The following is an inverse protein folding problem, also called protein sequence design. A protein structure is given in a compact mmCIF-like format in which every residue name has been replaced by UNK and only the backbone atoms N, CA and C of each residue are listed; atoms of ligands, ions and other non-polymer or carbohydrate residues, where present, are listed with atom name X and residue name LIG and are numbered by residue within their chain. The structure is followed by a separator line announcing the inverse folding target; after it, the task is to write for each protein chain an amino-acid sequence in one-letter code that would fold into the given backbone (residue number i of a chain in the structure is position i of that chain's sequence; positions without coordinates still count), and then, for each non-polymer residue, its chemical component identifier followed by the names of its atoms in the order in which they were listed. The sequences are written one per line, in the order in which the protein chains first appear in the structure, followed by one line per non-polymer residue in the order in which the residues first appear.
data_IF_454161146021
#
_entry.id   IF_454161146021
#
_cell.length_a   1.000
_cell.length_b   1.000
_cell.length_c   1.000
_cell.angle_alpha   90.00
_cell.angle_beta   90.00
_cell.angle_gamma   90.00
#
_symmetry.space_group_name_H-M   'P 1'
#
loop_
_entity.id
_entity.type
_entity.pdbx_description
1 polymer ?
#
# COMPACT_ATOMS: atom_id res chain seq x y z
N UNK A 1 36.09 -21.07 -20.17
CA UNK A 1 34.86 -21.04 -20.55
C UNK A 1 33.91 -20.04 -19.65
N UNK A 2 34.23 -18.35 -19.76
CA UNK A 2 34.10 -17.25 -19.17
C UNK A 2 32.45 -17.09 -19.27
N UNK A 3 32.12 -17.23 -17.82
CA UNK A 3 30.59 -17.05 -18.18
C UNK A 3 30.89 -15.06 -17.39
N UNK A 4 30.63 -14.41 -18.65
CA UNK A 4 30.57 -12.96 -18.45
C UNK A 4 28.97 -13.02 -17.44
N UNK A 5 29.32 -12.47 -16.55
CA UNK A 5 28.11 -11.86 -15.42
C UNK A 5 27.68 -10.68 -16.12
N UNK A 6 26.57 -10.58 -16.89
CA UNK A 6 25.60 -9.37 -17.45
C UNK A 6 25.04 -8.62 -16.21
N UNK A 7 24.92 -7.72 -15.97
CA UNK A 7 25.19 -6.88 -14.72
C UNK A 7 23.45 -6.28 -14.84
N UNK A 8 22.69 -7.08 -13.87
CA UNK A 8 21.42 -6.75 -13.64
C UNK A 8 20.85 -5.47 -13.11
N UNK A 9 20.50 -4.80 -14.18
CA UNK A 9 19.55 -3.96 -13.91
C UNK A 9 18.41 -3.71 -14.62
N UNK A 10 17.74 -5.02 -14.62
CA UNK A 10 16.37 -4.98 -14.61
C UNK A 10 15.75 -5.51 -13.95
N UNK A 11 16.13 -5.74 -12.74
CA UNK A 11 15.52 -6.72 -11.51
C UNK A 11 14.99 -5.83 -10.50
N UNK A 12 14.76 -4.20 -10.92
CA UNK A 12 13.92 -4.00 -9.53
C UNK A 12 12.51 -4.09 -9.92
N UNK A 13 12.12 -3.98 -11.10
CA UNK A 13 10.65 -4.49 -11.24
C UNK A 13 10.23 -5.72 -11.22
N UNK A 14 11.22 -7.06 -11.10
CA UNK A 14 10.80 -7.95 -10.91
C UNK A 14 10.53 -8.52 -9.47
N UNK A 15 11.32 -7.66 -8.38
CA UNK A 15 11.31 -7.66 -7.00
C UNK A 15 9.78 -6.87 -6.31
N UNK A 16 10.17 -6.27 -7.36
CA UNK A 16 8.90 -5.16 -7.10
C UNK A 16 7.41 -5.88 -7.07
N UNK A 17 7.33 -6.39 -8.41
CA UNK A 17 6.36 -7.19 -9.22
C UNK A 17 5.60 -8.36 -7.94
N UNK A 18 6.62 -9.14 -7.22
CA UNK A 18 6.30 -9.63 -6.67
C UNK A 18 6.20 -9.73 -5.36
N UNK A 19 6.35 -8.29 -4.41
CA UNK A 19 5.89 -7.93 -3.35
C UNK A 19 4.56 -6.97 -3.85
N UNK A 20 4.03 -6.52 -5.00
CA UNK A 20 2.40 -5.89 -5.14
C UNK A 20 1.85 -7.25 -5.11
N UNK A 21 2.68 -8.72 -5.64
CA UNK A 21 1.67 -10.09 -5.33
C UNK A 21 1.09 -10.25 -4.45
N UNK A 22 2.09 -9.81 -3.57
CA UNK A 22 1.90 -10.09 -1.57
C UNK A 22 1.07 -9.46 -0.79
N UNK A 23 0.70 -8.33 -1.49
CA UNK A 23 0.07 -7.27 -1.06
C UNK A 23 -1.56 -7.93 -1.19
N UNK A 24 -1.97 -9.23 -0.15
CA UNK A 24 -2.74 -9.47 0.17
C UNK A 24 -4.30 -9.19 -0.98
N UNK A 25 -4.85 -10.57 -1.15
CA UNK A 25 -6.10 -10.31 -2.20
C UNK A 25 -7.56 -9.56 -1.02
N UNK A 26 -7.30 -8.83 -0.42
CA UNK A 26 -8.18 -8.34 0.30
C UNK A 26 -8.80 -6.91 0.11
N UNK A 27 -7.67 -5.98 -0.98
CA UNK A 27 -8.54 -5.27 -2.32
C UNK A 27 -8.18 -5.42 -3.12
N UNK A 28 -9.08 -5.58 -4.20
CA UNK A 28 -8.77 -5.17 -5.56
C UNK A 28 -7.77 -4.15 -6.03
N UNK A 29 -6.70 -4.47 -6.44
CA UNK A 29 -5.76 -3.37 -6.84
C UNK A 29 -6.65 -2.62 -8.12
N UNK A 30 -7.18 -3.09 -9.25
CA UNK A 30 -7.79 -1.76 -9.88
C UNK A 30 -8.61 -1.19 -9.47
N UNK A 31 -9.06 -1.51 -8.46
CA UNK A 31 -10.09 -0.49 -7.67
C UNK A 31 -10.12 0.47 -6.71
N UNK A 32 -8.78 0.15 -5.85
CA UNK A 32 -7.85 0.79 -5.52
C UNK A 32 -6.81 1.70 -6.44
N UNK A 33 -6.88 1.63 -7.15
CA UNK A 33 -6.10 2.17 -8.35
C UNK A 33 -6.86 3.12 -9.00
N UNK A 34 -8.23 3.35 -9.31
CA UNK A 34 -9.37 4.07 -9.60
C UNK A 34 -9.77 4.60 -8.58
N UNK A 35 -9.87 4.52 -7.67
CA UNK A 35 -10.35 5.11 -6.05
C UNK A 35 -8.80 6.40 -5.94
N UNK A 36 -7.82 6.09 -6.52
CA UNK A 36 -6.35 6.94 -6.15
C UNK A 36 -6.40 8.04 -6.92
N UNK A 37 -7.09 7.33 -8.45
CA UNK A 37 -6.75 8.41 -9.69
C UNK A 37 -7.43 10.08 -9.14
N UNK A 38 -8.78 9.63 -8.70
CA UNK A 38 -9.86 11.06 -7.97
C UNK A 38 -9.53 11.50 -6.62
N UNK A 39 -8.60 10.98 -6.20
CA UNK A 39 -8.19 11.17 -4.97
C UNK A 39 -7.73 12.74 -4.48
N UNK A 40 -8.20 13.88 -4.06
CA UNK A 40 -7.63 15.06 -3.52
C UNK A 40 -6.53 15.22 -2.36
N UNK A 41 -6.80 14.08 -1.50
CA UNK A 41 -5.49 13.89 -0.54
C UNK A 41 -4.40 13.73 -1.34
N UNK A 42 -4.52 12.78 -2.60
CA UNK A 42 -2.97 12.58 -3.70
C UNK A 42 -2.96 14.20 -4.22
N UNK A 43 -3.45 14.89 -4.66
CA UNK A 43 -2.96 15.69 -5.31
C UNK A 43 -2.62 16.84 -4.24
N UNK A 44 -3.17 16.93 -2.82
CA UNK A 44 -2.48 17.81 -2.14
C UNK A 44 -1.00 17.41 -1.27
N UNK A 45 -0.64 15.77 -1.39
CA UNK A 45 0.35 15.37 -0.89
C UNK A 45 1.73 15.96 -1.80
N UNK A 46 1.36 15.87 -3.23
CA UNK A 46 1.74 16.46 -4.44
C UNK A 46 2.37 18.44 -4.50
N UNK A 47 1.15 18.61 -3.91
CA UNK A 47 1.51 20.30 -3.97
C UNK A 47 1.81 20.83 -2.98
N UNK A 48 1.90 20.25 -1.58
CA UNK A 48 2.26 20.77 -0.27
C UNK A 48 3.39 19.86 0.32
N UNK A 49 3.84 18.99 -0.13
CA UNK A 49 5.39 18.64 0.04
C UNK A 49 4.99 17.08 1.29
N UNK A 50 5.15 15.79 1.34
CA UNK A 50 4.99 15.21 2.26
C UNK A 50 6.43 14.18 2.41
N UNK A 51 6.87 13.68 3.63
CA UNK A 51 7.63 13.15 3.72
C UNK A 51 7.48 11.55 3.19
N UNK A 52 6.28 11.27 2.45
CA UNK A 52 5.99 10.09 1.69
C UNK A 52 6.58 9.81 0.10
N UNK A 53 7.33 9.01 -0.04
CA UNK A 53 7.75 8.73 -1.67
C UNK A 53 6.93 8.12 -2.47
N UNK A 54 5.75 9.24 -2.90
CA UNK A 54 4.69 8.60 -4.01
C UNK A 54 4.96 8.28 -5.33
N UNK A 55 5.32 6.97 -5.22
CA UNK A 55 5.56 6.61 -7.05
C UNK A 55 4.12 6.06 -7.82
N UNK A 56 4.34 5.86 -8.89
CA UNK A 56 3.38 5.02 -9.56
C UNK A 56 4.11 3.27 -9.70
N UNK A 57 3.44 2.48 -9.30
CA UNK A 57 3.27 1.59 -9.85
C UNK A 57 2.88 0.79 -11.10
N UNK A 58 3.02 -0.10 -12.19
CA UNK A 58 2.11 -0.82 -12.75
C UNK A 58 1.83 -2.19 -12.14
N UNK A 59 0.19 -2.20 -12.41
CA UNK A 59 -0.10 -3.43 -11.75
C UNK A 59 -0.64 -4.44 -12.95
N UNK A 60 0.30 -5.86 -12.45
CA UNK A 60 0.91 -6.84 -14.13
C UNK A 60 -0.35 -7.28 -14.13
N UNK A 61 -0.97 -7.80 -15.08
CA UNK A 61 -2.40 -8.06 -15.86
C UNK A 61 -3.35 -7.27 -16.33
N UNK A 62 -2.87 -6.04 -16.00
CA UNK A 62 -4.32 -4.85 -15.59
C UNK A 62 -3.05 -3.73 -16.67
N UNK A 63 -4.18 -2.59 -16.94
CA UNK A 63 -4.00 -1.40 -17.54
C UNK A 63 -3.53 -0.31 -16.64
N UNK A 64 -3.83 0.08 -15.29
CA UNK A 64 -4.11 0.69 -14.33
C UNK A 64 -2.34 0.57 -13.65
N UNK A 65 -2.41 1.88 -13.24
CA UNK A 65 -1.05 2.61 -12.20
C UNK A 65 -1.40 2.37 -10.53
N UNK A 66 -0.70 2.13 -10.08
CA UNK A 66 -1.21 2.28 -8.57
C UNK A 66 0.01 2.98 -7.87
N UNK A 67 -0.45 3.78 -6.91
CA UNK A 67 0.47 5.02 -6.57
C UNK A 67 0.95 3.64 -4.58
N UNK A 68 2.05 3.88 -4.85
CA UNK A 68 2.86 3.69 -3.76
C UNK A 68 3.99 4.00 -3.05
N UNK A 69 4.09 4.23 -1.69
CA UNK A 69 4.81 4.88 -0.95
C UNK A 69 6.48 4.08 -1.09
N UNK A 70 7.02 4.22 -0.90
CA UNK A 70 8.54 4.07 -1.16
C UNK A 70 9.53 4.44 -0.04
N UNK A 71 8.92 5.46 0.73
CA UNK A 71 9.91 5.59 2.00
C UNK A 71 10.42 4.91 3.09
N UNK A 72 9.58 3.18 2.63
CA UNK A 72 10.18 2.22 3.19
C UNK A 72 10.72 1.30 2.25
N UNK A 73 11.48 -0.21 2.87
CA UNK A 73 11.71 -1.16 2.16
C UNK A 73 10.88 -2.09 1.85
N UNK A 74 9.97 -2.43 2.29
CA UNK A 74 8.44 -2.44 1.60
C UNK A 74 7.34 -1.49 1.16
N UNK A 75 7.09 -1.58 -0.28
CA UNK A 75 6.62 -0.61 -0.88
C UNK A 75 4.51 -0.97 0.07
N UNK A 76 4.39 0.26 -0.43
CA UNK A 76 3.00 0.33 0.33
C UNK A 76 2.10 1.37 -0.26
N UNK A 77 0.81 0.56 -0.81
CA UNK A 77 0.20 1.03 -1.80
C UNK A 77 -0.57 2.91 -0.81
N UNK A 78 -1.13 3.33 -1.74
CA UNK A 78 -1.83 4.46 -0.88
C UNK A 78 -3.29 3.87 -0.40
N UNK A 79 -3.91 4.77 0.21
CA UNK A 79 -5.68 4.39 0.48
C UNK A 79 -6.09 5.55 0.48
N UNK A 80 -7.00 5.65 -0.25
CA UNK A 80 -7.73 6.19 -0.46
C UNK A 80 -8.67 6.45 1.03
N UNK A 81 -9.32 7.69 1.29
CA UNK A 81 -10.32 7.22 2.70
C UNK A 81 -11.26 6.64 2.44
N UNK A 82 -12.28 6.62 1.09
CA UNK A 82 -13.01 5.98 1.13
C UNK A 82 -12.84 4.05 1.13
N UNK A 83 -11.57 3.51 1.13
CA UNK A 83 -11.18 2.08 1.28
C UNK A 83 -10.79 1.57 2.32
N UNK A 84 -10.11 2.99 3.35
CA UNK A 84 -9.00 2.84 4.81
C UNK A 84 -9.81 1.84 5.50
N UNK A 85 -11.51 2.33 6.05
CA UNK A 85 -12.26 1.66 7.09
C UNK A 85 -12.37 0.08 6.43
N UNK A 86 -12.66 -0.40 5.18
CA UNK A 86 -12.55 -1.28 4.38
C UNK A 86 -11.18 -2.58 4.75
N UNK A 87 -10.41 -1.65 4.34
CA UNK A 87 -9.08 -2.46 4.54
C UNK A 87 -8.71 -3.04 5.88
N UNK A 88 -9.10 -2.16 6.61
CA UNK A 88 -8.92 -1.83 8.23
C UNK A 88 -10.08 -3.26 8.80
N UNK A 89 -11.02 -3.38 8.52
CA UNK A 89 -11.83 -4.34 8.75
C UNK A 89 -11.75 -5.87 8.00
N UNK A 90 -11.36 -5.80 7.44
CA UNK A 90 -10.82 -7.26 6.92
C UNK A 90 -9.56 -7.81 7.41
N UNK A 91 -8.49 -6.95 7.62
CA UNK A 91 -7.43 -7.25 8.32
C UNK A 91 -7.42 -7.39 9.80
N UNK A 92 -8.56 -6.87 10.41
CA UNK A 92 -8.54 -6.92 11.85
C UNK A 92 -9.97 -8.03 12.08
N UNK A 93 -10.65 -8.64 10.86
CA UNK A 93 -11.54 -10.18 10.95
C UNK A 93 -10.16 -11.32 10.77
N UNK A 94 -8.87 -10.77 9.81
CA UNK A 94 -8.16 -11.95 10.26
C UNK A 94 -7.30 -12.16 11.42
N UNK A 95 -6.92 -11.39 12.05
CA UNK A 95 -5.80 -10.79 13.00
C UNK A 95 -6.17 -11.69 14.38
N UNK A 96 -7.81 -12.13 14.73
CA UNK A 96 -8.07 -12.68 15.98
C UNK A 96 -7.87 -11.32 16.84
N UNK A 97 -8.76 -11.32 18.04
CA UNK A 97 -9.24 -10.00 18.80
C UNK A 97 -7.57 -9.76 19.32
N UNK A 98 -6.75 -9.37 18.63
CA UNK A 98 -5.41 -8.51 19.89
C UNK A 98 -4.87 -7.15 19.16
N UNK A 99 -5.34 -6.58 19.99
CA UNK A 99 -5.90 -4.81 19.89
C UNK A 99 -4.31 -3.93 19.13
N UNK A 100 -3.37 -4.56 19.01
CA UNK A 100 -2.17 -3.91 18.31
C UNK A 100 -1.39 -4.41 17.37
N UNK A 101 -1.75 -5.42 16.97
CA UNK A 101 -1.30 -6.57 15.95
C UNK A 101 -2.10 -5.90 14.73
N UNK A 102 -3.01 -5.72 14.22
CA UNK A 102 -3.93 -5.66 13.06
C UNK A 102 -3.28 -3.76 13.23
N UNK A 103 -3.08 -3.38 13.87
CA UNK A 103 -2.30 -1.45 13.50
C UNK A 103 -1.24 -1.52 13.02
N UNK A 104 -0.41 -2.60 13.52
CA UNK A 104 0.80 -2.78 12.46
C UNK A 104 0.94 -3.44 11.33
N UNK A 105 -0.16 -4.21 10.99
CA UNK A 105 -0.28 -4.94 9.71
C UNK A 105 -0.99 -4.28 8.97
N UNK A 106 -1.39 -3.41 9.27
CA UNK A 106 -2.24 -2.34 8.51
C UNK A 106 -1.28 -1.63 8.05
N UNK A 107 -0.37 -0.47 8.71
CA UNK A 107 0.69 0.42 8.49
C UNK A 107 2.39 0.17 7.81
N UNK A 108 2.31 -1.85 8.46
CA UNK A 108 3.28 -2.14 7.27
C UNK A 108 2.83 -2.79 5.77
N UNK A 109 1.45 -2.82 5.76
CA UNK A 109 1.21 -3.55 4.34
C UNK A 109 0.67 -1.72 3.46
N UNK A 110 -0.03 -0.59 3.90
CA UNK A 110 -0.24 0.18 3.35
C UNK A 110 -0.26 1.04 3.73
N UNK A 111 -0.38 2.69 3.02
CA UNK A 111 -0.35 4.00 3.47
C UNK A 111 -0.96 4.44 3.83
N UNK A 112 -1.28 5.79 4.49
CA UNK A 112 -2.16 7.03 4.61
C UNK A 112 -1.57 7.59 5.51
N UNK A 113 -1.88 9.15 5.05
CA UNK A 113 -1.62 10.21 6.74
C UNK A 113 -2.55 9.81 7.79
N UNK A 114 -1.72 9.84 9.10
CA UNK A 114 -2.62 9.32 9.99
C UNK A 114 -3.28 8.02 10.08
N UNK A 115 -2.86 6.96 9.61
CA UNK A 115 -3.28 5.45 9.50
C UNK A 115 -3.02 5.01 11.19
N UNK A 116 -2.35 4.95 11.97
CA UNK A 116 -2.13 4.38 12.95
C UNK A 116 -2.58 5.64 14.56
N UNK A 117 -3.49 6.80 13.68
CA UNK A 117 -4.51 7.34 14.75
C UNK A 117 -5.34 6.77 14.50
N UNK A 118 -6.09 6.35 13.08
CA UNK A 118 -7.34 5.84 12.13
C UNK A 118 -7.41 4.19 12.84
N UNK A 119 -6.55 3.59 12.57
CA UNK A 119 -6.74 2.17 13.17
C UNK A 119 -6.82 2.24 15.36
N UNK A 120 -6.36 2.97 15.83
CA UNK A 120 -6.37 3.13 16.85
C UNK A 120 -7.97 3.59 17.25
N UNK A 121 -8.30 4.45 16.70
CA UNK A 121 -9.52 5.01 16.80
C UNK A 121 -10.66 3.60 16.54
N UNK A 122 -10.78 2.91 15.49
CA UNK A 122 -11.30 1.95 15.10
C UNK A 122 -11.49 0.70 15.84
N UNK A 123 -10.19 0.40 16.64
CA UNK A 123 -10.13 -0.58 17.64
C UNK A 123 -10.70 -0.57 18.92
N UNK A 124 -10.82 0.92 19.46
CA UNK A 124 -11.47 1.92 20.15
C UNK A 124 -13.21 1.19 20.47
N UNK A 125 -13.31 1.68 18.87
CA UNK A 125 -15.10 1.70 18.57
C UNK A 125 -15.08 -0.08 18.21
N UNK A 126 -14.32 -1.31 18.18
CA UNK A 126 -15.03 -2.66 18.12
C UNK A 126 -14.80 -3.12 19.58
N UNK A 127 -14.76 -2.34 20.88
CA UNK A 127 -15.41 -2.67 22.18
C UNK A 127 -16.68 -2.44 22.56
#
# INVERSE_FOLDING_TARGET
MDIRHISRRDNVVADTLSRIEQLDNVVDFVKLANAQEFNPELKQIFKDGSALQLQKIHVPGTKTDLYCDFSTPAQRPFVPISLRRQIFNCLHSLSHPGSNATSKLVAERYVWPGIRKDCRDWMRKCL
#
